data_IF_975975494215
#
_entry.id   IF_975975494215
#
_cell.length_a   1.000
_cell.length_b   1.000
_cell.length_c   1.000
_cell.angle_alpha   90.00
_cell.angle_beta   90.00
_cell.angle_gamma   90.00
#
_symmetry.space_group_name_H-M   'P 1'
#
loop_
_entity.id
_entity.type
_entity.pdbx_description
1 polymer ?
#
# COMPACT_ATOMS: atom_id res chain seq x y z
N UNK A 1 -30.08 18.15 53.07
CA UNK A 1 -29.32 18.20 52.21
C UNK A 1 -28.10 17.01 52.03
N UNK A 2 -27.83 16.69 52.97
CA UNK A 2 -26.89 15.46 52.83
C UNK A 2 -27.50 14.16 52.17
N UNK A 3 -28.56 13.85 51.90
CA UNK A 3 -28.93 12.90 51.15
C UNK A 3 -29.10 12.84 49.94
N UNK A 4 -28.66 14.33 49.20
CA UNK A 4 -28.96 14.35 48.00
C UNK A 4 -27.20 14.60 47.42
N UNK A 5 -26.02 14.79 48.35
CA UNK A 5 -24.94 14.69 47.82
C UNK A 5 -24.37 13.77 47.80
N UNK A 6 -24.79 11.77 48.83
CA UNK A 6 -25.09 11.08 49.03
C UNK A 6 -25.15 10.56 47.92
N UNK A 7 -26.46 10.56 47.09
CA UNK A 7 -26.43 9.89 45.69
C UNK A 7 -25.32 10.20 44.78
N UNK A 8 -25.18 11.25 44.79
CA UNK A 8 -24.24 11.90 44.04
C UNK A 8 -23.19 11.29 43.87
N UNK A 9 -22.73 11.18 45.31
CA UNK A 9 -20.95 10.34 45.41
C UNK A 9 -21.58 8.92 44.58
N UNK A 10 -22.71 7.85 45.08
CA UNK A 10 -22.56 6.89 44.65
C UNK A 10 -22.56 6.60 43.26
N UNK A 11 -23.27 7.50 42.59
CA UNK A 11 -23.83 7.54 40.99
C UNK A 11 -21.99 8.02 40.34
N UNK A 12 -21.37 8.30 40.92
CA UNK A 12 -20.16 9.27 40.38
C UNK A 12 -18.75 7.83 40.97
N UNK A 13 -18.88 7.15 41.78
CA UNK A 13 -18.14 6.02 42.03
C UNK A 13 -18.56 4.86 40.73
N UNK A 14 -20.10 4.74 40.57
CA UNK A 14 -20.00 3.45 39.63
C UNK A 14 -19.57 4.08 38.13
N UNK A 15 -20.03 5.44 37.73
CA UNK A 15 -19.30 6.25 36.79
C UNK A 15 -17.88 5.82 36.98
N UNK A 16 -17.20 6.07 37.50
CA UNK A 16 -15.59 5.78 37.31
C UNK A 16 -15.13 4.64 37.52
N UNK A 17 -15.75 3.62 37.82
CA UNK A 17 -15.31 2.19 38.04
C UNK A 17 -15.90 1.70 36.65
N UNK A 18 -17.10 1.86 36.23
CA UNK A 18 -17.23 1.68 34.68
C UNK A 18 -15.92 2.35 33.67
N UNK A 19 -15.81 3.14 34.01
CA UNK A 19 -14.99 3.77 33.27
C UNK A 19 -13.59 3.45 32.99
N UNK A 20 -12.85 2.62 34.26
CA UNK A 20 -12.31 2.39 34.41
C UNK A 20 -11.90 0.98 34.21
N UNK A 21 -12.86 0.35 34.12
CA UNK A 21 -12.91 -1.24 33.72
C UNK A 21 -12.97 -1.20 32.21
N UNK A 22 -13.71 -0.12 31.59
CA UNK A 22 -13.87 -0.14 30.02
C UNK A 22 -12.24 0.69 29.98
N UNK A 23 -11.39 1.21 30.36
CA UNK A 23 -10.33 2.12 29.93
C UNK A 23 -9.71 0.60 29.68
N UNK A 24 -9.53 -0.41 31.17
CA UNK A 24 -8.64 -2.02 31.02
C UNK A 24 -9.47 -2.64 29.70
N UNK A 25 -10.39 -2.68 29.53
CA UNK A 25 -10.76 -3.72 28.59
C UNK A 25 -10.05 -3.00 27.15
N UNK A 26 -10.05 -2.11 26.94
CA UNK A 26 -9.75 -1.04 25.68
C UNK A 26 -8.18 -1.31 25.24
N UNK A 27 -7.53 -0.81 26.59
CA UNK A 27 -5.67 -0.99 26.89
C UNK A 27 -5.94 -2.79 26.64
N UNK A 28 -6.13 -3.58 27.41
CA UNK A 28 -6.19 -4.78 26.88
C UNK A 28 -6.02 -5.61 25.72
N UNK A 29 -7.58 -5.23 24.94
CA UNK A 29 -7.79 -5.20 23.52
C UNK A 29 -6.80 -4.67 22.57
N UNK A 30 -5.90 -3.75 22.82
CA UNK A 30 -5.01 -3.09 22.00
C UNK A 30 -3.98 -3.86 22.44
N UNK A 31 -3.41 -4.34 23.45
CA UNK A 31 -2.58 -4.96 23.42
C UNK A 31 -2.74 -6.39 23.03
N UNK A 32 -3.34 -6.98 23.13
CA UNK A 32 -3.59 -8.37 22.44
C UNK A 32 -3.58 -8.08 20.93
N UNK A 33 -3.96 -6.75 20.01
CA UNK A 33 -3.52 -6.79 18.81
C UNK A 33 -2.49 -6.43 18.34
N UNK A 34 -1.97 -5.42 19.38
CA UNK A 34 -0.31 -5.52 19.03
C UNK A 34 0.53 -6.45 19.22
N UNK A 35 0.34 -7.29 20.09
CA UNK A 35 1.28 -8.51 20.08
C UNK A 35 1.65 -9.16 18.95
N UNK A 36 0.62 -10.19 18.25
CA UNK A 36 0.94 -10.67 16.65
C UNK A 36 2.05 -9.40 15.92
N UNK A 37 1.55 -7.95 15.74
CA UNK A 37 2.12 -7.34 15.14
C UNK A 37 3.66 -7.50 15.57
N UNK A 38 3.85 -7.30 17.10
CA UNK A 38 5.12 -7.06 17.71
C UNK A 38 6.23 -8.62 17.51
N UNK A 39 5.55 -9.78 17.87
CA UNK A 39 6.24 -11.08 17.05
C UNK A 39 6.33 -10.96 15.47
N UNK A 40 5.44 -10.64 14.72
CA UNK A 40 6.11 -11.00 13.29
C UNK A 40 6.63 -9.93 13.33
N UNK A 41 6.79 -8.45 13.60
CA UNK A 41 8.35 -7.80 13.53
C UNK A 41 9.59 -7.79 13.57
N UNK A 42 9.56 -8.38 15.34
CA UNK A 42 10.54 -9.43 15.72
C UNK A 42 11.08 -9.97 15.36
N UNK A 43 10.13 -11.25 14.43
CA UNK A 43 10.54 -12.53 13.57
C UNK A 43 11.40 -12.09 12.07
N UNK A 44 10.26 -10.99 11.78
CA UNK A 44 10.89 -10.10 10.30
C UNK A 44 12.47 -9.67 10.63
N UNK A 45 12.69 -9.12 11.70
CA UNK A 45 14.25 -8.35 11.96
C UNK A 45 15.04 -9.36 12.02
N UNK A 46 14.85 -10.43 12.82
CA UNK A 46 15.91 -11.32 13.42
C UNK A 46 15.98 -12.37 12.62
N UNK A 47 15.03 -12.90 11.56
CA UNK A 47 15.69 -13.58 10.85
C UNK A 47 15.98 -13.04 9.38
N UNK A 48 15.42 -11.68 9.00
CA UNK A 48 15.88 -11.09 8.02
C UNK A 48 17.33 -10.48 7.88
N UNK A 49 17.55 -9.88 9.15
CA UNK A 49 18.80 -9.55 9.25
C UNK A 49 20.41 -10.49 9.14
N UNK A 50 19.50 -11.48 9.20
CA UNK A 50 20.72 -12.93 9.70
C UNK A 50 20.74 -13.09 8.06
N UNK A 51 20.03 -13.47 7.53
CA UNK A 51 19.89 -14.00 6.13
C UNK A 51 20.39 -12.73 4.52
N UNK A 52 20.68 -11.40 5.34
CA UNK A 52 20.63 -9.99 4.29
C UNK A 52 21.93 -9.98 4.38
N UNK A 53 22.52 -10.16 2.72
CA UNK A 53 23.85 -10.06 2.27
C UNK A 53 23.73 -8.98 1.21
N UNK A 54 25.07 -8.43 1.08
CA UNK A 54 25.73 -7.57 -0.28
C UNK A 54 25.09 -8.20 -1.33
N UNK A 55 25.20 -9.58 -1.58
CA UNK A 55 24.79 -10.18 -2.15
C UNK A 55 23.39 -10.13 -3.09
N UNK A 56 22.27 -10.35 -1.51
CA UNK A 56 21.06 -10.11 -2.03
C UNK A 56 20.80 -8.83 -3.11
N UNK A 57 21.21 -7.54 -2.81
CA UNK A 57 20.83 -6.80 -3.85
C UNK A 57 21.83 -6.65 -5.32
N UNK A 58 22.38 -7.44 -5.18
CA UNK A 58 23.62 -7.27 -6.77
C UNK A 58 23.50 -8.61 -7.39
N UNK A 59 23.18 -9.93 -7.45
CA UNK A 59 22.70 -10.83 -7.47
C UNK A 59 21.91 -11.37 -7.75
N UNK A 60 21.50 -12.35 -9.02
CA UNK A 60 19.94 -13.08 -9.17
C UNK A 60 19.75 -13.71 -8.46
N UNK A 61 18.54 -14.42 -8.17
CA UNK A 61 17.89 -15.38 -7.70
C UNK A 61 18.43 -16.67 -8.72
N UNK A 62 19.14 -17.79 -7.56
CA UNK A 62 19.28 -18.99 -7.89
C UNK A 62 18.74 -20.40 -7.56
N UNK A 63 18.54 -21.51 -7.99
CA UNK A 63 18.01 -22.70 -8.13
C UNK A 63 18.73 -23.09 -6.58
N UNK A 64 17.49 -23.84 -5.92
CA UNK A 64 18.18 -24.29 -4.40
C UNK A 64 19.15 -25.51 -4.99
N UNK A 65 20.84 -25.14 -4.28
CA UNK A 65 21.30 -26.13 -4.66
C UNK A 65 21.36 -27.36 -3.46
N UNK A 66 20.93 -28.52 -4.63
CA UNK A 66 21.47 -29.92 -4.00
C UNK A 66 22.69 -30.31 -3.89
N UNK A 67 23.16 -30.23 -2.42
CA UNK A 67 24.12 -30.90 -2.24
C UNK A 67 24.49 -32.83 -2.32
N UNK A 68 25.61 -32.57 -2.94
CA UNK A 68 25.37 -34.13 -3.08
C UNK A 68 26.36 -34.47 -2.05
N UNK A 69 26.17 -35.55 -1.44
CA UNK A 69 27.54 -36.00 -0.12
C UNK A 69 28.54 -36.43 -0.81
N UNK A 70 29.83 -35.42 -0.64
CA UNK A 70 31.57 -35.38 -1.22
C UNK A 70 31.47 -34.35 -1.51
N UNK A 71 30.70 -33.95 -2.10
CA UNK A 71 31.30 -32.48 -2.97
C UNK A 71 31.13 -31.03 -1.80
N UNK A 72 32.32 -30.00 -2.14
CA UNK A 72 32.31 -29.14 -1.41
C UNK A 72 31.24 -28.14 -2.04
N UNK A 73 29.83 -28.07 -0.68
CA UNK A 73 28.94 -27.01 -0.62
C UNK A 73 29.43 -25.63 -1.35
N UNK A 74 29.40 -25.07 -2.60
CA UNK A 74 29.47 -24.00 -2.76
C UNK A 74 28.87 -22.66 -2.60
N UNK A 75 28.21 -22.57 -1.53
CA UNK A 75 26.81 -21.38 -1.49
C UNK A 75 27.22 -20.55 -2.43
N UNK A 76 26.84 -20.49 -4.06
CA UNK A 76 26.47 -19.61 -4.49
C UNK A 76 25.53 -18.47 -4.13
N UNK A 77 26.35 -17.07 -4.28
CA UNK A 77 25.30 -16.08 -3.58
C UNK A 77 23.97 -15.74 -4.19
N UNK A 78 23.10 -16.13 -3.86
CA UNK A 78 21.54 -15.95 -4.48
C UNK A 78 21.20 -14.38 -3.63
N UNK A 79 20.73 -14.00 -5.06
CA UNK A 79 20.37 -12.05 -4.78
C UNK A 79 18.38 -12.31 -5.56
N UNK A 80 18.15 -10.70 -5.21
CA UNK A 80 16.87 -10.62 -5.56
C UNK A 80 16.55 -9.72 -6.43
N UNK A 81 18.15 -8.82 -6.42
CA UNK A 81 18.02 -7.65 -7.30
C UNK A 81 17.37 -7.81 -8.43
N UNK A 82 16.63 -8.61 -9.59
CA UNK A 82 15.72 -8.12 -10.64
C UNK A 82 14.58 -8.37 -9.73
N UNK A 83 13.63 -8.76 -8.95
CA UNK A 83 12.68 -8.59 -8.12
C UNK A 83 12.48 -7.43 -7.34
N UNK A 84 13.78 -6.44 -6.95
CA UNK A 84 13.56 -5.61 -6.00
C UNK A 84 13.12 -4.00 -7.49
N UNK A 85 14.02 -4.07 -8.35
CA UNK A 85 14.01 -3.52 -9.38
C UNK A 85 12.02 -3.95 -10.47
N UNK A 86 11.78 -5.26 -10.69
CA UNK A 86 10.63 -5.54 -11.05
C UNK A 86 9.32 -5.07 -9.89
N UNK A 87 9.34 -4.88 -8.72
CA UNK A 87 8.68 -4.68 -8.41
C UNK A 87 8.69 -2.96 -8.11
N UNK A 88 9.69 -2.28 -8.10
CA UNK A 88 9.54 -0.78 -8.58
C UNK A 88 9.07 -0.33 -9.70
N UNK A 89 9.54 -0.87 -11.54
CA UNK A 89 8.91 -0.64 -12.01
C UNK A 89 6.98 -1.09 -12.57
N UNK A 90 6.60 -2.79 -11.56
CA UNK A 90 5.05 -2.83 -11.73
C UNK A 90 4.55 -1.60 -10.76
N UNK A 91 4.93 -0.92 -9.60
CA UNK A 91 4.58 0.00 -8.99
C UNK A 91 4.60 1.38 -9.96
N UNK A 92 5.95 1.80 -10.46
CA UNK A 92 5.95 3.18 -11.25
C UNK A 92 4.53 2.67 -12.43
N UNK A 93 4.74 1.67 -12.59
CA UNK A 93 3.75 1.64 -14.03
C UNK A 93 2.17 1.66 -13.09
N UNK A 94 1.80 1.19 -12.42
CA UNK A 94 1.13 1.01 -11.94
C UNK A 94 0.77 2.83 -11.17
N UNK A 95 1.47 3.47 -10.85
CA UNK A 95 1.12 4.94 -10.43
C UNK A 95 1.35 5.98 -11.39
N UNK A 96 1.89 5.49 -12.90
CA UNK A 96 1.70 6.11 -13.62
C UNK A 96 0.13 6.34 -14.19
N UNK A 97 -0.34 5.43 -14.26
CA UNK A 97 -1.90 4.93 -15.10
C UNK A 97 -3.00 5.59 -13.61
N UNK A 98 -2.30 5.09 -12.62
CA UNK A 98 -3.24 5.34 -11.30
C UNK A 98 -3.48 6.35 -10.85
N UNK A 99 -2.21 7.27 -10.49
CA UNK A 99 -2.48 8.70 -10.00
C UNK A 99 -3.27 9.99 -10.83
N UNK A 100 -3.23 10.17 -12.08
CA UNK A 100 -3.57 10.73 -12.94
C UNK A 100 -5.09 11.03 -12.69
N UNK A 101 -5.82 9.42 -12.64
CA UNK A 101 -7.13 8.73 -12.59
C UNK A 101 -7.59 9.32 -11.63
N UNK A 102 -7.08 8.21 -10.81
CA UNK A 102 -7.50 8.43 -9.16
C UNK A 102 -7.79 10.20 -8.80
N UNK A 103 -6.91 11.11 -8.89
CA UNK A 103 -6.25 12.11 -8.60
C UNK A 103 -7.76 13.08 -9.39
N UNK A 104 -8.34 12.97 -10.57
CA UNK A 104 -8.99 13.52 -11.71
C UNK A 104 -9.79 13.04 -10.87
N UNK A 105 -10.75 11.67 -10.75
CA UNK A 105 -11.98 11.15 -9.94
C UNK A 105 -11.85 11.59 -8.59
N UNK A 106 -10.91 11.82 -7.83
CA UNK A 106 -11.27 12.52 -6.79
C UNK A 106 -11.77 13.69 -6.57
N UNK A 107 -10.77 14.48 -7.65
CA UNK A 107 -11.44 16.07 -7.87
C UNK A 107 -12.47 16.12 -8.10
N UNK A 108 -13.07 15.27 -8.92
CA UNK A 108 -14.56 15.87 -9.83
C UNK A 108 -15.98 15.24 -8.39
N UNK A 109 -14.96 14.15 -7.83
CA UNK A 109 -15.97 13.19 -6.88
C UNK A 109 -16.54 15.12 -5.31
N UNK A 110 -15.16 15.20 -5.34
CA UNK A 110 -15.02 16.56 -4.00
C UNK A 110 -15.73 17.49 -4.49
N UNK A 111 -15.64 17.81 -5.77
CA UNK A 111 -16.64 19.52 -6.33
C UNK A 111 -17.76 19.02 -6.88
N UNK A 112 -17.85 18.13 -7.59
CA UNK A 112 -19.22 17.97 -8.69
C UNK A 112 -19.88 16.60 -8.37
N UNK A 113 -19.32 16.12 -7.25
CA UNK A 113 -19.87 14.35 -7.66
C UNK A 113 -21.06 14.07 -6.38
N UNK A 114 -22.41 15.29 -6.04
CA UNK A 114 -23.20 15.32 -5.43
C UNK A 114 -24.18 15.12 -5.99
N UNK A 115 -24.28 14.30 -7.40
CA UNK A 115 -24.96 13.91 -8.45
C UNK A 115 -25.02 12.16 -8.03
N UNK A 116 -26.09 11.52 -9.20
CA UNK A 116 -26.26 10.00 -9.20
C UNK A 116 -25.17 9.74 -9.84
N UNK A 117 -24.29 10.01 -10.80
CA UNK A 117 -23.29 9.79 -11.44
C UNK A 117 -22.16 9.96 -10.72
N UNK A 118 -21.88 10.54 -9.43
CA UNK A 118 -20.72 10.49 -8.11
C UNK A 118 -21.19 9.71 -7.25
N UNK A 119 -22.29 9.10 -6.86
CA UNK A 119 -22.54 8.39 -6.11
C UNK A 119 -22.72 6.72 -6.60
N UNK A 120 -22.65 6.82 -7.74
CA UNK A 120 -22.01 5.79 -9.00
C UNK A 120 -20.73 5.06 -8.47
N UNK A 121 -20.05 6.45 -9.26
CA UNK A 121 -18.45 5.92 -8.98
C UNK A 121 -18.13 6.33 -7.90
N UNK A 122 -18.32 6.58 -6.56
CA UNK A 122 -17.96 6.54 -5.07
C UNK A 122 -18.34 4.72 -4.54
N UNK A 123 -19.77 4.34 -5.39
CA UNK A 123 -19.77 2.85 -5.01
C UNK A 123 -18.95 1.66 -6.10
N UNK A 124 -18.54 2.18 -7.09
CA UNK A 124 -17.61 1.27 -7.38
C UNK A 124 -16.07 1.36 -6.77
N UNK A 125 -15.88 2.33 -6.48
CA UNK A 125 -14.62 2.93 -5.87
C UNK A 125 -14.50 1.64 -4.64
N UNK A 126 -15.43 2.01 -4.01
CA UNK A 126 -15.71 1.37 -2.48
C UNK A 126 -15.60 -0.04 -2.76
N UNK A 127 -16.51 -0.52 -3.54
CA UNK A 127 -16.83 -2.20 -4.43
C UNK A 127 -15.31 -2.49 -4.15
N UNK A 128 -14.52 -1.41 -5.20
CA UNK A 128 -13.09 -2.14 -5.33
C UNK A 128 -12.07 -2.27 -4.35
N UNK A 129 -12.45 -1.36 -3.82
CA UNK A 129 -11.20 -1.20 -2.61
C UNK A 129 -11.72 -2.65 -1.30
N UNK A 130 -12.96 -2.96 -1.66
CA UNK A 130 -13.61 -4.05 -0.65
C UNK A 130 -13.51 -5.12 -1.30
N UNK A 131 -13.76 -5.11 -2.54
CA UNK A 131 -13.45 -6.88 -3.44
C UNK A 131 -11.95 -6.85 -2.93
N UNK A 132 -11.72 -8.45 -2.72
CA UNK A 132 -10.34 -9.56 -2.68
C UNK A 132 -9.95 -8.90 -4.06
N UNK A 133 -8.15 -8.62 -3.57
CA UNK A 133 -7.44 -8.36 -4.75
C UNK A 133 -6.92 -9.52 -6.14
N UNK A 134 -7.38 -10.90 -5.48
CA UNK A 134 -7.24 -11.53 -6.48
C UNK A 134 -8.50 -11.68 -7.37
N UNK A 135 -9.44 -10.93 -7.30
CA UNK A 135 -10.34 -10.79 -8.00
C UNK A 135 -10.13 -9.85 -9.08
N UNK A 136 -9.48 -8.83 -9.05
CA UNK A 136 -8.90 -7.97 -10.01
C UNK A 136 -7.38 -8.51 -10.90
N UNK A 137 -6.99 -9.23 -10.11
CA UNK A 137 -5.86 -10.23 -10.73
C UNK A 137 -6.34 -11.10 -12.02
N UNK A 138 -7.36 -11.41 -11.40
CA UNK A 138 -8.50 -12.69 -12.83
C UNK A 138 -8.87 -11.48 -13.73
N UNK A 139 -9.69 -10.21 -13.40
CA UNK A 139 -10.05 -9.98 -14.51
C UNK A 139 -9.23 -9.20 -15.37
N UNK A 140 -7.45 -8.52 -14.79
CA UNK A 140 -6.59 -8.15 -15.58
C UNK A 140 -6.17 -9.28 -16.27
N UNK A 141 -6.22 -10.47 -16.05
CA UNK A 141 -5.77 -11.75 -16.75
C UNK A 141 -6.34 -11.97 -17.98
N UNK A 142 -7.98 -12.06 -17.70
CA UNK A 142 -8.63 -12.46 -18.65
C UNK A 142 -9.03 -11.37 -19.70
N UNK A 143 -8.27 -9.84 -19.55
CA UNK A 143 -8.34 -9.24 -20.47
C UNK A 143 -7.18 -8.41 -20.95
N UNK A 144 -5.83 -8.86 -20.88
CA UNK A 144 -4.88 -8.53 -20.83
C UNK A 144 -4.03 -9.45 -21.17
N UNK A 145 -3.59 -10.65 -20.49
CA UNK A 145 -2.66 -11.85 -20.53
C UNK A 145 -3.02 -12.74 -21.61
N UNK A 146 -4.84 -13.36 -21.49
CA UNK A 146 -5.58 -14.03 -22.54
C UNK A 146 -6.35 -13.43 -23.06
N UNK A 147 -6.81 -12.38 -23.17
CA UNK A 147 -7.82 -11.51 -23.66
C UNK A 147 -6.85 -10.83 -24.78
N UNK A 148 -8.30 -10.39 -25.41
CA UNK A 148 -7.98 -9.68 -27.12
C UNK A 148 -6.53 -9.01 -27.09
N UNK A 149 -5.65 -8.72 -26.09
CA UNK A 149 -4.61 -7.64 -26.15
C UNK A 149 -3.33 -9.05 -26.54
N UNK A 150 -3.83 -10.64 -25.84
CA UNK A 150 -3.14 -11.67 -26.34
C UNK A 150 -1.11 -10.63 -25.71
N UNK A 151 -1.28 -10.07 -24.49
CA UNK A 151 0.27 -9.36 -24.06
C UNK A 151 0.96 -10.59 -23.71
N UNK A 152 0.60 -11.48 -23.04
CA UNK A 152 0.90 -12.68 -22.25
C UNK A 152 1.40 -11.98 -20.52
N UNK A 153 2.05 -13.07 -20.01
CA UNK A 153 2.84 -12.37 -18.56
C UNK A 153 3.43 -11.15 -18.64
N UNK A 154 3.26 -9.92 -18.30
CA UNK A 154 3.92 -8.85 -18.27
C UNK A 154 4.21 -7.65 -17.54
N UNK A 155 5.09 -6.69 -17.26
CA UNK A 155 4.82 -5.97 -16.72
C UNK A 155 3.98 -4.59 -16.65
N UNK A 156 3.27 -4.91 -18.06
CA UNK A 156 2.01 -4.01 -18.24
C UNK A 156 0.79 -4.56 -17.51
N UNK A 157 0.82 -6.14 -17.76
CA UNK A 157 -0.26 -6.85 -17.39
C UNK A 157 -0.51 -6.75 -15.09
N UNK A 158 0.86 -6.73 -15.14
CA UNK A 158 0.73 -6.45 -13.19
C UNK A 158 0.70 -4.87 -12.94
N UNK A 159 1.13 -4.26 -13.62
CA UNK A 159 0.96 -2.86 -13.41
C UNK A 159 -0.61 -2.60 -13.50
N UNK A 160 -1.32 -2.56 -14.46
CA UNK A 160 -2.47 -2.55 -14.94
C UNK A 160 -3.68 -3.10 -13.48
N UNK A 161 -3.18 -4.15 -12.78
CA UNK A 161 -3.59 -4.87 -11.93
C UNK A 161 -3.44 -4.33 -10.40
N UNK A 162 -2.32 -3.65 -10.16
CA UNK A 162 -1.79 -2.45 -9.10
C UNK A 162 -2.71 -1.29 -9.02
N UNK A 163 -2.28 -0.98 -10.89
CA UNK A 163 -3.15 0.04 -11.52
C UNK A 163 -4.77 0.46 -10.43
N UNK A 164 -5.50 -0.85 -11.04
CA UNK A 164 -6.67 -0.84 -10.96
C UNK A 164 -7.30 -0.47 -9.42
N UNK A 165 -6.16 -1.46 -8.78
CA UNK A 165 -6.57 -1.44 -6.91
C UNK A 165 -6.34 0.13 -5.99
N UNK A 166 -4.82 0.62 -6.89
CA UNK A 166 -4.63 1.72 -6.51
C UNK A 166 -5.92 3.15 -6.88
N UNK A 167 -6.00 3.26 -8.14
CA UNK A 167 -6.98 4.02 -8.58
C UNK A 167 -8.04 4.08 -7.41
N UNK A 168 -8.51 3.21 -7.00
CA UNK A 168 -9.70 3.15 -5.71
C UNK A 168 -9.51 3.94 -5.14
N UNK A 169 -8.38 3.65 -4.30
CA UNK A 169 -7.64 4.24 -2.86
C UNK A 169 -7.15 5.28 -3.50
N UNK A 170 -6.42 6.09 -4.39
CA UNK A 170 -6.01 7.64 -4.65
C UNK A 170 -7.46 8.09 -4.85
N UNK A 171 -8.43 7.73 -5.61
CA UNK A 171 -9.80 7.98 -5.45
C UNK A 171 -10.30 8.92 -4.56
N UNK A 172 -10.48 7.72 -3.74
CA UNK A 172 -11.34 7.97 -2.16
C UNK A 172 -10.06 8.46 -0.79
N UNK A 173 -8.86 8.79 -0.91
CA UNK A 173 -8.31 9.30 -0.27
C UNK A 173 -7.95 10.86 -0.32
N UNK A 174 -7.99 11.46 -2.26
CA UNK A 174 -8.33 12.33 -2.66
C UNK A 174 -9.58 13.29 -2.36
N UNK A 175 -10.37 12.62 -2.51
CA UNK A 175 -11.71 13.01 -2.10
C UNK A 175 -12.00 13.28 -0.71
N UNK A 176 -11.74 12.33 0.20
CA UNK A 176 -11.88 13.17 1.69
C UNK A 176 -10.89 13.94 2.12
N UNK A 177 -9.73 13.96 1.75
CA UNK A 177 -8.80 15.52 1.91
C UNK A 177 -9.55 16.70 1.34
N UNK A 178 -9.94 17.01 0.01
CA UNK A 178 -10.50 18.15 -0.32
C UNK A 178 -11.95 18.41 0.26
N UNK A 179 -12.73 17.55 0.87
CA UNK A 179 -13.83 17.74 1.43
C UNK A 179 -13.41 17.95 2.74
N UNK A 180 -12.35 18.06 3.34
CA UNK A 180 -11.82 18.39 4.71
C UNK A 180 -11.13 20.13 5.06
N UNK A 181 -11.15 20.67 3.59
CA UNK A 181 -11.71 22.23 3.56
C UNK A 181 -12.43 22.79 3.71
N UNK A 182 -12.03 23.69 4.46
CA UNK A 182 -13.63 24.34 5.22
C UNK A 182 -14.30 25.40 4.06
N UNK A 183 -15.35 25.36 3.93
CA UNK A 183 -16.26 26.61 3.19
C UNK A 183 -16.18 27.80 3.09
N UNK A 184 -15.72 28.31 4.25
CA UNK A 184 -15.49 29.62 4.54
C UNK A 184 -14.31 30.13 3.32
N UNK A 185 -13.31 29.32 3.39
CA UNK A 185 -11.84 29.29 2.25
C UNK A 185 -12.64 29.30 0.88
N UNK A 186 -13.94 28.63 0.61
CA UNK A 186 -14.47 28.20 -0.92
C UNK A 186 -14.95 29.43 -1.18
N UNK A 187 -15.88 30.14 -0.18
CA UNK A 187 -17.03 30.93 -0.09
C UNK A 187 -16.13 32.63 -0.08
N UNK A 188 -15.03 32.99 0.07
CA UNK A 188 -13.97 33.59 0.41
C UNK A 188 -13.83 33.98 -0.69
N UNK A 189 -12.97 32.93 -1.72
CA UNK A 189 -12.04 33.20 -3.15
C UNK A 189 -13.27 33.38 -4.15
N UNK A 190 -14.46 32.97 -3.85
CA UNK A 190 -16.04 32.88 -4.70
C UNK A 190 -16.35 34.89 -4.58
N UNK A 191 -15.88 34.81 -3.74
CA UNK A 191 -16.28 36.23 -3.17
C UNK A 191 -15.43 37.64 -3.95
N UNK A 192 -14.30 37.05 -4.07
CA UNK A 192 -13.17 37.72 -5.20
C UNK A 192 -13.50 37.54 -6.49
N UNK A 193 -14.44 37.45 -7.02
CA UNK A 193 -14.59 36.70 -8.32
C UNK A 193 -14.10 35.63 -8.79
N UNK A 194 -13.22 34.79 -8.15
CA UNK A 194 -12.44 33.42 -8.90
C UNK A 194 -12.82 32.53 -9.44
N UNK A 195 -13.48 32.27 -10.76
CA UNK A 195 -14.07 31.19 -11.24
C UNK A 195 -13.56 29.97 -10.75
N UNK A 196 -14.45 28.68 -10.84
CA UNK A 196 -14.62 27.71 -9.86
C UNK A 196 -13.53 26.78 -10.14
N UNK A 197 -13.29 26.98 -11.07
CA UNK A 197 -12.06 25.77 -11.58
C UNK A 197 -10.77 26.55 -11.17
N UNK A 198 -10.46 27.82 -11.05
CA UNK A 198 -9.11 28.39 -10.64
C UNK A 198 -9.27 28.47 -8.96
N UNK A 199 -10.47 28.44 -8.07
CA UNK A 199 -10.42 27.90 -6.81
C UNK A 199 -9.99 26.38 -6.80
N UNK A 200 -10.89 25.67 -6.92
CA UNK A 200 -10.12 24.05 -7.02
C UNK A 200 -8.85 24.07 -7.11
N UNK A 201 -8.19 24.00 -8.20
CA UNK A 201 -6.73 24.16 -8.49
C UNK A 201 -6.08 24.61 -8.14
N UNK A 202 -6.53 26.02 -7.85
CA UNK A 202 -5.46 26.76 -7.00
C UNK A 202 -5.60 27.42 -5.39
N UNK A 203 -6.44 26.91 -4.88
CA UNK A 203 -7.16 27.33 -3.51
C UNK A 203 -7.39 25.46 -3.08
N UNK A 204 -7.94 25.12 -3.19
CA UNK A 204 -8.73 23.45 -2.73
C UNK A 204 -7.48 22.73 -2.51
N UNK A 205 -7.28 22.42 -4.17
CA UNK A 205 -6.44 21.06 -3.98
C UNK A 205 -4.81 21.79 -3.40
N UNK A 206 -4.48 22.63 -3.50
CA UNK A 206 -3.29 23.29 -2.72
C UNK A 206 -3.51 23.62 -1.16
N UNK A 207 -4.43 23.43 -0.69
CA UNK A 207 -4.68 23.06 0.79
C UNK A 207 -4.55 22.03 1.19
N UNK A 208 -5.70 21.28 0.26
CA UNK A 208 -5.53 19.57 0.30
C UNK A 208 -4.09 18.41 0.25
N UNK A 209 -3.00 19.47 -0.44
CA UNK A 209 -1.87 18.42 -1.14
C UNK A 209 -1.53 17.78 -0.07
N UNK A 210 -1.21 17.98 1.00
CA UNK A 210 -0.35 17.44 2.08
C UNK A 210 -1.34 16.00 2.86
N UNK A 211 -2.51 16.02 2.31
CA UNK A 211 -3.26 15.01 2.81
C UNK A 211 -3.24 14.06 2.03
N UNK A 212 -3.16 14.23 0.45
CA UNK A 212 -3.75 14.10 -1.37
C UNK A 212 -2.02 12.90 -1.02
N UNK A 213 -1.08 13.62 -0.76
CA UNK A 213 0.12 12.80 -0.97
C UNK A 213 0.01 12.01 -0.12
N UNK A 214 0.31 12.27 1.13
CA UNK A 214 -0.15 11.06 1.92
C UNK A 214 -1.07 9.92 1.89
N UNK A 215 -2.12 10.17 1.41
CA UNK A 215 -2.93 9.23 0.88
C UNK A 215 -2.32 8.08 -0.13
N UNK A 216 -1.94 9.06 -1.28
CA UNK A 216 -1.11 8.32 -2.54
C UNK A 216 -0.56 7.15 -2.10
N UNK A 217 0.89 8.14 -0.81
CA UNK A 217 2.23 7.59 -0.63
C UNK A 217 1.32 6.14 0.62
N UNK A 218 0.49 5.93 0.94
CA UNK A 218 -0.23 4.96 1.72
C UNK A 218 -0.88 3.74 0.44
N UNK A 219 -1.43 4.15 -0.70
CA UNK A 219 -1.93 3.55 -1.54
C UNK A 219 -0.28 2.53 -2.33
N UNK A 220 0.49 3.44 -2.61
CA UNK A 220 1.59 2.94 -2.95
C UNK A 220 2.35 2.03 -2.33
N UNK A 221 2.14 2.09 -1.02
CA UNK A 221 2.47 1.01 0.07
C UNK A 221 1.82 -0.11 0.22
N UNK A 222 0.54 0.08 0.38
CA UNK A 222 -0.47 -0.95 0.24
C UNK A 222 -0.02 -1.81 -1.15
N UNK A 223 0.06 -2.03 -2.29
CA UNK A 223 0.14 -1.80 -3.70
C UNK A 223 1.62 -2.45 -3.89
N UNK A 224 2.56 -2.09 -3.57
CA UNK A 224 3.56 -2.49 -3.29
C UNK A 224 3.86 -3.79 -2.54
N UNK A 225 3.01 -4.22 -1.71
CA UNK A 225 2.52 -5.01 -0.66
C UNK A 225 1.90 -6.26 -1.38
N UNK A 226 1.04 -5.87 -2.14
CA UNK A 226 -0.19 -6.75 -3.12
C UNK A 226 0.67 -8.08 -3.99
N UNK A 227 0.46 -8.74 -3.09
CA UNK A 227 0.66 -10.60 -4.55
C UNK A 227 0.02 -11.13 -5.21
N UNK A 228 -1.23 -11.42 -4.86
CA UNK A 228 -2.53 -11.87 -5.39
C UNK A 228 -2.72 -11.68 -6.90
N UNK A 229 -2.64 -10.41 -6.93
CA UNK A 229 -3.01 -10.01 -8.61
C UNK A 229 -2.00 -10.27 -9.50
N UNK A 230 -0.61 -10.25 -9.01
CA UNK A 230 0.63 -10.19 -9.47
C UNK A 230 1.20 -11.77 -10.03
N UNK A 231 0.42 -13.05 -9.06
CA UNK A 231 0.53 -14.54 -9.35
C UNK A 231 0.18 -14.83 -10.59
N UNK A 232 -1.34 -13.66 -11.08
CA UNK A 232 -1.75 -14.13 -12.66
C UNK A 232 -1.26 -13.31 -13.33
N UNK A 233 -0.70 -11.87 -13.24
CA UNK A 233 -0.27 -10.99 -14.37
C UNK A 233 1.27 -11.03 -14.75
N UNK A 234 2.03 -10.19 -13.69
CA UNK A 234 3.57 -10.28 -13.63
C UNK A 234 4.08 -11.56 -14.19
N UNK A 235 3.67 -12.90 -13.07
CA UNK A 235 3.85 -14.04 -12.95
C UNK A 235 5.32 -13.93 -12.33
N UNK A 236 6.20 -14.50 -13.02
CA UNK A 236 7.88 -14.18 -12.39
C UNK A 236 9.10 -14.99 -13.44
N UNK A 237 10.00 -14.28 -12.94
CA UNK A 237 11.56 -14.48 -13.85
C UNK A 237 12.39 -14.35 -13.16
N UNK A 238 13.09 -15.36 -13.00
CA UNK A 238 14.75 -15.70 -11.82
C UNK A 238 15.70 -14.58 -12.85
N UNK A 239 15.62 -14.14 -14.07
CA UNK A 239 16.29 -13.23 -14.95
C UNK A 239 16.17 -12.14 -14.83
N UNK A 240 16.54 -10.99 -15.24
CA UNK A 240 16.58 -9.71 -15.81
C UNK A 240 16.00 -10.34 -16.73
N UNK A 241 14.57 -8.98 -16.52
CA UNK A 241 13.21 -8.78 -17.77
C UNK A 241 14.38 -7.80 -18.71
N UNK A 242 14.17 -8.04 -20.24
CA UNK A 242 14.54 -7.47 -20.96
C UNK A 242 13.64 -6.50 -21.49
N UNK A 243 12.14 -6.53 -21.58
CA UNK A 243 11.34 -5.58 -22.05
C UNK A 243 10.09 -5.60 -20.85
N UNK A 244 9.19 -4.64 -21.06
CA UNK A 244 8.30 -4.66 -19.92
C UNK A 244 7.33 -5.59 -20.26
N UNK A 245 6.95 -5.77 -21.68
CA UNK A 245 6.35 -7.38 -22.42
C UNK A 245 6.86 -8.65 -21.80
N UNK A 246 7.72 -8.44 -20.76
CA UNK A 246 8.30 -9.73 -20.27
C UNK A 246 7.69 -9.88 -18.80
N UNK A 247 7.48 -11.30 -18.43
CA UNK A 247 7.23 -11.44 -17.06
C UNK A 247 8.30 -11.33 -16.02
N UNK A 248 7.33 -10.25 -15.02
CA UNK A 248 8.37 -9.51 -14.44
C UNK A 248 8.52 -9.86 -12.81
N UNK A 249 9.91 -9.96 -12.49
CA UNK A 249 9.94 -10.59 -10.86
C UNK A 249 9.56 -9.72 -9.97
N UNK A 250 8.98 -10.37 -8.87
CA UNK A 250 8.29 -9.04 -7.57
C UNK A 250 9.08 -9.50 -6.48
N UNK A 251 9.18 -8.91 -5.47
CA UNK A 251 9.42 -8.87 -4.04
C UNK A 251 8.27 -9.90 -3.40
N UNK A 252 6.68 -9.32 -3.51
CA UNK A 252 5.66 -9.93 -3.06
C UNK A 252 5.89 -11.45 -3.47
N UNK A 253 5.71 -11.47 -4.79
CA UNK A 253 6.03 -13.09 -5.34
C UNK A 253 6.80 -13.91 -4.85
N UNK A 254 8.16 -13.05 -4.73
CA UNK A 254 9.37 -13.97 -4.52
C UNK A 254 8.91 -14.44 -2.51
N UNK A 255 8.54 -13.41 -2.08
CA UNK A 255 8.29 -13.81 -0.57
C UNK A 255 7.11 -14.84 -0.81
N UNK A 256 6.27 -14.97 -1.22
CA UNK A 256 5.01 -16.52 -1.37
C UNK A 256 5.36 -17.10 -1.66
N UNK A 257 6.17 -17.42 -2.77
CA UNK A 257 6.70 -18.90 -3.25
C UNK A 257 7.98 -19.36 -3.12
N UNK A 258 8.79 -18.50 -1.98
CA UNK A 258 9.91 -19.40 -1.35
C UNK A 258 9.69 -19.42 0.19
N UNK A 259 8.53 -18.96 0.48
CA UNK A 259 8.16 -19.03 2.42
C UNK A 259 7.42 -20.47 1.94
N UNK A 260 6.90 -20.75 1.12
CA UNK A 260 6.00 -22.24 0.92
C UNK A 260 6.90 -23.28 0.07
N UNK A 261 8.02 -23.01 -0.24
CA UNK A 261 8.74 -24.02 -0.48
C UNK A 261 8.79 -25.04 0.63
N UNK A 262 9.49 -25.98 0.50
CA UNK A 262 10.12 -26.97 1.72
C UNK A 262 11.53 -26.96 1.68
N UNK A 263 12.22 -26.05 1.06
CA UNK A 263 13.68 -26.19 1.13
C UNK A 263 13.66 -24.76 2.34
N UNK A 264 14.74 -25.42 3.02
CA UNK A 264 14.95 -23.97 4.25
C UNK A 264 15.61 -22.95 3.57
N UNK A 265 16.27 -22.67 2.73
CA UNK A 265 17.57 -21.88 1.69
C UNK A 265 16.56 -21.04 1.25
N UNK A 266 15.35 -21.87 0.40
CA UNK A 266 14.39 -20.57 -0.32
C UNK A 266 13.48 -19.54 1.17
N UNK A 267 13.02 -20.19 2.23
CA UNK A 267 12.24 -19.85 3.39
C UNK A 267 13.52 -18.60 3.78
N UNK A 268 14.93 -19.01 4.26
CA UNK A 268 15.51 -17.76 4.68
C UNK A 268 15.99 -16.74 3.86
N UNK A 269 15.85 -17.21 2.12
CA UNK A 269 15.82 -15.98 1.00
C UNK A 269 14.64 -15.37 1.86
N UNK A 270 13.07 -15.91 1.88
CA UNK A 270 11.84 -15.20 1.86
C UNK A 270 12.22 -14.32 2.62
N UNK A 271 12.82 -14.42 4.24
CA UNK A 271 12.86 -13.50 5.49
C UNK A 271 13.72 -12.47 5.10
N UNK A 272 14.57 -12.82 4.27
CA UNK A 272 15.24 -11.35 3.84
C UNK A 272 14.43 -10.63 2.85
N UNK A 273 13.98 -11.08 1.97
CA UNK A 273 13.42 -10.14 1.03
C UNK A 273 12.12 -9.53 1.79
N UNK A 274 11.25 -10.41 2.84
CA UNK A 274 10.49 -9.54 3.43
C UNK A 274 10.93 -8.55 4.30
N UNK A 275 11.75 -8.10 4.78
CA UNK A 275 12.83 -7.12 5.44
C UNK A 275 12.96 -6.64 4.75
N UNK A 276 13.15 -6.76 3.38
CA UNK A 276 13.51 -5.43 2.06
C UNK A 276 12.24 -5.18 2.00
N UNK A 277 11.75 -5.37 1.36
CA UNK A 277 10.17 -4.92 1.17
C UNK A 277 9.65 -4.11 2.10
N UNK A 278 9.33 -4.77 3.34
CA UNK A 278 8.97 -3.30 4.56
C UNK A 278 9.74 -2.18 4.64
N UNK A 279 11.36 -2.69 4.71
CA UNK A 279 12.20 -1.88 4.97
C UNK A 279 11.89 -0.48 3.70
N UNK A 280 11.85 -1.24 2.61
CA UNK A 280 12.10 -0.35 1.13
C UNK A 280 10.58 0.80 1.11
N UNK A 281 9.23 -0.11 1.59
CA UNK A 281 7.83 0.61 1.78
C UNK A 281 8.29 1.77 2.77
N UNK A 282 8.85 1.34 4.28
CA UNK A 282 9.04 2.69 5.29
C UNK A 282 10.04 3.83 4.72
N UNK A 283 11.12 3.48 3.69
CA UNK A 283 12.10 4.25 3.58
C UNK A 283 11.24 5.13 2.43
N UNK A 284 10.61 4.64 1.53
CA UNK A 284 9.83 5.35 0.49
C UNK A 284 8.78 6.72 1.45
N UNK A 285 8.21 6.20 2.36
CA UNK A 285 7.09 6.75 2.90
C UNK A 285 7.50 7.63 3.75
N UNK A 286 8.59 7.66 4.42
CA UNK A 286 9.84 8.82 5.18
C UNK A 286 10.17 9.51 4.55
N UNK A 287 10.81 9.20 3.26
CA UNK A 287 11.54 10.46 2.46
C UNK A 287 10.37 11.07 1.95
N UNK A 288 9.02 10.67 1.82
CA UNK A 288 7.67 11.20 0.87
C UNK A 288 7.24 12.60 2.21
N UNK A 289 6.99 11.62 3.14
CA UNK A 289 6.41 12.72 4.33
C UNK A 289 7.54 13.69 4.34
N UNK A 290 8.76 13.66 4.52
CA UNK A 290 9.55 14.70 5.13
C UNK A 290 9.91 15.68 3.23
N UNK A 291 9.56 15.17 2.40
CA UNK A 291 9.56 15.84 1.29
C UNK A 291 8.10 17.13 1.26
N UNK A 292 7.38 16.31 1.91
CA UNK A 292 5.71 16.68 1.85
C UNK A 292 6.15 18.20 2.60
N UNK A 293 6.67 17.30 4.51
CA UNK A 293 7.10 18.35 5.42
C UNK A 293 7.92 20.15 4.95
N UNK A 294 8.65 19.42 3.71
CA UNK A 294 9.90 20.62 3.54
C UNK A 294 8.70 22.15 3.11
N UNK A 295 8.00 21.06 2.19
CA UNK A 295 6.85 22.44 1.62
C UNK A 295 6.00 23.65 2.13
N UNK A 296 5.50 22.52 3.82
CA UNK A 296 5.01 23.08 4.57
C UNK A 296 5.38 24.34 5.39
N UNK A 297 6.63 23.76 5.83
CA UNK A 297 7.40 24.87 6.56
C UNK A 297 8.10 26.08 5.99
N UNK A 298 7.85 26.10 4.71
CA UNK A 298 8.07 27.34 4.04
C UNK A 298 6.88 28.68 4.01
N UNK A 299 5.81 28.48 4.30
CA UNK A 299 4.55 29.10 4.63
C UNK A 299 3.79 29.60 5.87
#
# INVERSE_FOLDING_TARGET
>A
MKNVLQSSRSRYWWRRLKSSFMLILVGASVLVALTPLGLILYQLAAEGLRYLDWNFFTQLPHSPQFCLPGQPCTLVPAGMANAIVGSLTLVGLALLFSLPLGLLAGIYLAEFGSNRFGQAVRFTADLLNAAPSIVAGVFIYTLIVTGPLHLGFSAYAGGAALGILMVATITRSTEEMLRTVPHSLREAALALGVSRWKLTLRVVLRTALGGIVTGVMLAVARAAGETAPLLLTSLNNNFWPHSLSDPTPSLPYFIFYYATSPFKQWQQQAWAAALVLVGMILILNIIAKLLSRKRFARR
#
